data_IF_758811214470
#
_entry.id   IF_758811214470
#
_cell.length_a   1.000
_cell.length_b   1.000
_cell.length_c   1.000
_cell.angle_alpha   90.00
_cell.angle_beta   90.00
_cell.angle_gamma   90.00
#
_symmetry.space_group_name_H-M   'P 1'
#
loop_
_entity.id
_entity.type
_entity.pdbx_description
1 polymer ?
#
# COMPACT_ATOMS: atom_id res chain seq x y z
N UNK A 1 17.72 21.37 1.72
CA UNK A 1 18.54 19.94 2.34
C UNK A 1 19.46 19.60 1.41
N UNK A 2 20.40 19.67 1.40
CA UNK A 2 21.15 18.58 0.51
C UNK A 2 21.13 17.30 0.64
N UNK A 3 20.55 16.41 -0.34
CA UNK A 3 20.44 15.01 -0.56
C UNK A 3 21.92 14.28 0.25
N UNK A 4 21.56 13.13 1.38
CA UNK A 4 22.51 12.40 1.20
C UNK A 4 23.02 11.65 -0.25
N UNK A 5 24.06 11.62 -0.43
CA UNK A 5 24.83 10.75 -1.65
C UNK A 5 24.70 9.93 -1.26
N UNK A 6 24.16 8.57 -2.24
CA UNK A 6 24.15 7.17 -2.58
C UNK A 6 25.75 6.65 -2.39
N UNK A 7 26.17 5.37 -1.45
CA UNK A 7 27.54 5.17 -1.23
C UNK A 7 27.63 4.28 -2.19
N UNK A 8 28.95 4.62 -3.29
CA UNK A 8 29.05 3.60 -4.64
C UNK A 8 28.74 2.01 -3.79
N UNK A 9 29.71 1.74 -2.74
CA UNK A 9 29.95 0.70 -1.90
C UNK A 9 28.55 -0.34 -1.84
N UNK A 10 27.52 0.89 -1.51
CA UNK A 10 26.33 -0.31 -1.40
C UNK A 10 25.68 -0.78 -2.77
N UNK A 11 26.08 -0.39 -3.96
CA UNK A 11 25.34 -0.30 -5.58
C UNK A 11 25.20 -1.71 -5.68
N UNK A 12 26.31 -2.69 -5.54
CA UNK A 12 25.71 -3.78 -6.00
C UNK A 12 24.87 -4.89 -4.41
N UNK A 13 24.91 -4.03 -3.38
CA UNK A 13 24.03 -4.53 -2.49
C UNK A 13 22.68 -4.06 -2.80
N UNK A 14 21.80 -3.05 -3.32
CA UNK A 14 21.03 -2.56 -3.57
C UNK A 14 20.81 -2.97 -4.88
N UNK A 15 21.06 -2.93 -5.97
CA UNK A 15 20.56 -3.88 -7.44
C UNK A 15 21.74 -5.04 -7.94
N UNK A 16 21.73 -6.12 -7.13
CA UNK A 16 23.10 -6.97 -8.05
C UNK A 16 22.91 -7.59 -8.99
N UNK A 17 21.75 -7.16 -10.04
CA UNK A 17 21.51 -7.55 -11.28
C UNK A 17 22.23 -6.15 -12.07
N UNK A 18 22.48 -5.57 -11.17
CA UNK A 18 23.13 -3.78 -11.91
C UNK A 18 21.60 -3.30 -12.33
N UNK A 19 20.62 -3.84 -12.33
CA UNK A 19 19.56 -2.76 -12.54
C UNK A 19 18.54 -3.08 -10.90
N UNK A 20 17.85 -1.81 -10.63
CA UNK A 20 17.06 -2.21 -9.22
C UNK A 20 15.88 -2.67 -9.61
N UNK A 21 15.41 -3.84 -9.52
CA UNK A 21 13.89 -4.14 -9.74
C UNK A 21 12.94 -3.79 -8.61
N UNK A 22 12.14 -3.42 -8.68
CA UNK A 22 11.04 -2.73 -8.14
C UNK A 22 9.64 -3.38 -8.24
N UNK A 23 9.24 -4.39 -6.98
CA UNK A 23 7.85 -4.39 -6.83
C UNK A 23 6.63 -3.60 -6.57
N UNK A 24 5.86 -3.65 -7.35
CA UNK A 24 4.63 -2.96 -7.56
C UNK A 24 3.67 -3.37 -7.49
N UNK A 25 2.51 -2.81 -6.56
CA UNK A 25 1.41 -3.45 -6.52
C UNK A 25 -0.08 -2.91 -7.40
N UNK A 26 -0.49 -2.94 -8.38
CA UNK A 26 -1.54 -2.54 -9.13
C UNK A 26 -2.62 -2.87 -9.01
N UNK A 27 -2.96 -3.37 -7.66
CA UNK A 27 -4.30 -3.48 -7.10
C UNK A 27 -4.77 -2.14 -6.00
N UNK A 28 -3.36 -1.20 -5.93
CA UNK A 28 -3.27 0.30 -5.02
C UNK A 28 -3.36 1.22 -6.48
N UNK A 29 -4.25 1.51 -7.32
CA UNK A 29 -4.41 2.30 -7.93
C UNK A 29 -4.31 3.70 -7.45
N UNK A 30 -4.50 4.05 -6.15
CA UNK A 30 -4.11 5.67 -5.73
C UNK A 30 -2.43 5.92 -5.99
N UNK A 31 -1.50 4.87 -6.03
CA UNK A 31 -0.14 5.15 -6.22
C UNK A 31 0.45 4.64 -7.17
N UNK A 32 0.11 3.28 -7.81
CA UNK A 32 0.11 2.94 -8.73
C UNK A 32 -0.66 2.58 -10.14
N UNK A 33 0.22 2.81 -11.15
CA UNK A 33 -1.22 2.86 -12.39
C UNK A 33 -0.26 2.09 -13.54
N UNK A 34 -0.66 1.55 -14.60
CA UNK A 34 -0.57 1.62 -16.05
C UNK A 34 -1.40 2.53 -16.66
N UNK A 35 -1.11 3.07 -17.51
CA UNK A 35 -1.56 3.62 -18.97
C UNK A 35 -1.68 2.56 -19.94
N UNK A 36 -2.57 3.46 -20.93
CA UNK A 36 -3.03 2.29 -22.04
C UNK A 36 -1.83 1.63 -22.82
N UNK A 37 -0.39 1.90 -23.06
CA UNK A 37 0.52 1.30 -23.47
C UNK A 37 1.02 0.06 -21.95
N UNK A 38 0.53 -0.05 -21.39
CA UNK A 38 0.94 -0.67 -19.98
C UNK A 38 2.68 -0.29 -19.35
N UNK A 39 2.43 1.08 -19.46
CA UNK A 39 3.25 1.63 -18.85
C UNK A 39 3.16 2.33 -17.60
N UNK A 40 3.92 1.84 -16.45
CA UNK A 40 3.89 2.06 -15.32
C UNK A 40 3.80 3.54 -14.80
N UNK A 41 2.89 3.92 -13.97
CA UNK A 41 2.78 5.66 -13.04
C UNK A 41 2.78 5.67 -12.04
N UNK A 42 2.84 6.42 -11.22
CA UNK A 42 2.39 6.97 -10.14
C UNK A 42 3.77 7.81 -9.09
N UNK A 43 2.60 7.53 -8.06
CA UNK A 43 4.01 7.94 -6.71
C UNK A 43 5.39 6.98 -6.52
N UNK A 44 4.68 5.48 -6.41
CA UNK A 44 5.25 4.74 -6.41
C UNK A 44 6.78 4.63 -7.23
N UNK A 45 6.43 4.29 -8.27
CA UNK A 45 6.99 4.79 -9.61
C UNK A 45 7.85 5.87 -9.42
N UNK A 46 7.33 6.75 -9.43
CA UNK A 46 8.63 8.11 -9.67
C UNK A 46 9.34 8.20 -8.39
N UNK A 47 9.06 7.37 -6.72
CA UNK A 47 9.79 7.75 -5.99
C UNK A 47 10.57 6.49 -6.20
N UNK A 48 10.63 5.13 -6.70
CA UNK A 48 11.36 4.43 -7.72
C UNK A 48 12.75 4.71 -8.62
N UNK A 49 12.32 5.55 -9.46
CA UNK A 49 12.76 6.42 -10.48
C UNK A 49 14.10 7.63 -9.94
N UNK A 50 13.18 8.22 -8.41
CA UNK A 50 14.23 8.92 -7.99
C UNK A 50 15.83 8.43 -7.06
N UNK A 51 15.10 7.12 -6.43
CA UNK A 51 16.35 6.24 -5.77
C UNK A 51 17.20 6.25 -6.73
N UNK A 52 16.59 4.95 -7.77
CA UNK A 52 17.63 4.89 -8.61
C UNK A 52 18.59 5.51 -9.66
N UNK A 53 17.83 6.87 -9.60
CA UNK A 53 19.09 7.89 -10.14
C UNK A 53 20.07 8.27 -9.11
N UNK A 54 19.33 8.46 -7.84
CA UNK A 54 20.41 8.20 -6.76
C UNK A 54 21.24 7.67 -6.37
N UNK A 55 20.89 6.89 -6.93
CA UNK A 55 21.77 5.24 -6.67
C UNK A 55 23.10 4.95 -8.27
N UNK A 56 22.32 5.58 -9.28
CA UNK A 56 23.15 5.92 -10.52
C UNK A 56 23.11 4.36 -11.21
N UNK A 57 21.48 4.11 -10.94
CA UNK A 57 21.33 2.09 -11.44
C UNK A 57 19.92 2.50 -12.07
N UNK A 58 19.71 1.45 -13.21
CA UNK A 58 18.62 1.92 -13.80
C UNK A 58 17.92 1.02 -13.03
N UNK A 59 15.84 1.48 -13.21
CA UNK A 59 14.86 0.83 -12.75
C UNK A 59 13.98 -0.11 -13.83
N UNK A 60 13.49 -1.37 -12.77
CA UNK A 60 12.61 -2.28 -13.65
C UNK A 60 11.79 -2.38 -12.81
N UNK A 61 10.67 -2.58 -13.64
CA UNK A 61 9.32 -2.74 -12.50
C UNK A 61 8.78 -4.09 -12.76
N UNK A 62 8.55 -4.93 -11.40
CA UNK A 62 7.64 -5.84 -11.49
C UNK A 62 6.44 -6.38 -10.63
N UNK A 63 5.91 -6.18 -11.88
CA UNK A 63 4.15 -6.10 -11.16
C UNK A 63 3.47 -7.22 -10.58
N UNK A 64 2.66 -6.85 -9.64
CA UNK A 64 1.51 -8.18 -8.88
C UNK A 64 0.35 -7.41 -8.86
N UNK A 65 -0.72 -8.61 -9.03
CA UNK A 65 -1.88 -7.86 -9.14
C UNK A 65 -2.70 -7.54 -7.85
N UNK A 66 -1.55 -8.07 -6.82
CA UNK A 66 -2.12 -7.85 -4.83
C UNK A 66 -0.97 -8.02 -4.23
N UNK A 67 -1.16 -7.21 -3.14
CA UNK A 67 -0.25 -7.19 -2.37
C UNK A 67 0.20 -8.58 -1.39
N UNK A 68 -0.45 -9.20 -1.58
CA UNK A 68 -0.47 -10.68 -0.45
C UNK A 68 0.84 -11.34 -1.12
N UNK A 69 0.99 -11.55 -2.72
CA UNK A 69 1.71 -12.27 -3.83
C UNK A 69 2.84 -11.37 -3.96
N UNK A 70 2.73 -10.27 -3.61
CA UNK A 70 4.11 -9.07 -3.63
C UNK A 70 4.92 -9.53 -2.75
N UNK A 71 4.51 -10.11 -0.90
CA UNK A 71 5.15 -9.77 0.17
C UNK A 71 5.78 -11.11 -0.07
N UNK A 72 4.95 -12.40 -0.50
CA UNK A 72 4.84 -13.53 -0.14
C UNK A 72 6.33 -13.43 -1.18
N UNK A 73 6.69 -12.68 -2.08
CA UNK A 73 7.67 -13.01 -3.04
C UNK A 73 8.87 -12.27 -2.57
N UNK A 74 9.29 -12.29 -1.53
CA UNK A 74 10.22 -11.50 -0.73
C UNK A 74 11.68 -12.28 -0.52
N UNK A 75 11.29 -13.83 -0.06
CA UNK A 75 12.28 -14.73 -0.30
C UNK A 75 12.70 -14.83 -1.23
N UNK A 76 12.06 -14.47 -2.37
CA UNK A 76 12.47 -15.69 -4.05
C UNK A 76 13.16 -14.86 -4.56
N UNK A 77 13.75 -13.44 -4.13
CA UNK A 77 14.93 -13.18 -5.23
C UNK A 77 13.99 -12.24 -6.47
N UNK A 78 12.99 -11.87 -6.37
CA UNK A 78 11.92 -11.89 -7.42
C UNK A 78 12.17 -9.81 -7.87
N UNK A 79 12.05 -9.47 -6.53
CA UNK A 79 12.02 -7.92 -6.43
C UNK A 79 13.41 -7.28 -5.59
N UNK A 80 14.11 -6.63 -5.59
CA UNK A 80 15.08 -5.73 -4.83
C UNK A 80 14.54 -5.18 -3.82
N UNK A 81 13.74 -3.99 -4.19
CA UNK A 81 12.56 -3.61 -3.33
C UNK A 81 11.08 -2.95 -3.59
N UNK A 82 10.13 -3.36 -2.86
CA UNK A 82 8.91 -3.15 -2.70
C UNK A 82 8.28 -1.90 -2.23
N UNK A 83 7.47 -1.31 -3.23
CA UNK A 83 6.13 -0.34 -2.55
C UNK A 83 5.09 -1.17 -2.42
N UNK A 84 4.71 -1.06 -0.52
CA UNK A 84 3.86 -1.84 -0.02
C UNK A 84 3.72 -0.97 1.33
N UNK A 85 2.31 -1.73 1.53
CA UNK A 85 1.92 -1.05 3.52
C UNK A 85 2.37 -2.14 4.26
N UNK A 86 2.94 -1.32 5.57
CA UNK A 86 3.46 -1.75 6.69
C UNK A 86 2.51 -2.67 7.65
N UNK A 87 3.10 -3.79 7.44
CA UNK A 87 2.34 -4.94 8.24
C UNK A 87 2.52 -5.96 9.43
N UNK A 88 2.39 -6.27 10.15
CA UNK A 88 3.39 -6.98 11.25
C UNK A 88 3.67 -8.53 10.68
N UNK A 89 2.89 -9.23 9.79
CA UNK A 89 2.94 -10.27 9.12
C UNK A 89 4.08 -10.48 7.96
N UNK A 90 3.88 -9.16 7.31
CA UNK A 90 4.86 -8.92 6.29
C UNK A 90 6.19 -8.24 6.65
N UNK A 91 6.33 -7.93 8.25
CA UNK A 91 7.69 -7.14 8.76
C UNK A 91 8.30 -8.53 8.80
N UNK A 92 8.03 -9.74 8.52
CA UNK A 92 8.70 -11.07 9.20
C UNK A 92 9.21 -11.39 7.74
N UNK A 93 8.77 -11.22 6.88
CA UNK A 93 9.83 -11.49 5.67
C UNK A 93 10.87 -9.70 4.96
N UNK A 94 10.27 -9.00 5.40
CA UNK A 94 10.15 -7.68 4.50
C UNK A 94 11.18 -6.25 5.62
N UNK A 95 12.05 -5.84 5.38
CA UNK A 95 12.56 -5.04 6.32
C UNK A 95 11.69 -3.18 5.97
N UNK A 96 10.95 -2.73 6.51
CA UNK A 96 10.81 -1.57 6.21
C UNK A 96 11.20 -0.04 5.95
N UNK A 97 10.85 0.66 5.14
CA UNK A 97 11.57 2.43 5.56
C UNK A 97 10.21 2.35 6.64
N UNK A 98 10.47 4.40 7.42
CA UNK A 98 9.14 4.53 7.42
C UNK A 98 8.38 4.86 6.33
N UNK A 99 7.18 4.86 6.28
CA UNK A 99 6.00 5.35 5.93
C UNK A 99 6.13 6.80 4.90
N UNK A 100 5.80 6.80 3.58
CA UNK A 100 5.84 7.92 2.55
C UNK A 100 4.51 8.87 2.85
N UNK A 101 3.93 7.80 2.94
CA UNK A 101 2.47 8.39 2.75
C UNK A 101 1.32 7.28 3.47
N UNK A 102 0.11 7.87 4.11
CA UNK A 102 -0.86 7.00 4.64
C UNK A 102 -2.00 7.34 3.92
N UNK A 103 -2.75 5.91 4.07
CA UNK A 103 -4.28 6.05 3.16
C UNK A 103 -5.35 5.84 4.13
N UNK A 104 -6.32 6.19 4.62
CA UNK A 104 -7.21 5.85 5.94
C UNK A 104 -8.19 4.73 5.50
N UNK A 105 -8.54 3.96 5.68
CA UNK A 105 -8.92 2.63 5.91
C UNK A 105 -10.45 3.08 6.60
N UNK A 106 -11.73 2.99 6.14
CA UNK A 106 -13.16 2.52 6.96
C UNK A 106 -14.16 1.82 6.35
N UNK A 107 -15.17 1.94 6.59
CA UNK A 107 -16.24 1.12 5.73
C UNK A 107 -17.36 2.04 4.98
N UNK A 108 -17.86 1.32 3.86
CA UNK A 108 -19.10 1.86 3.07
C UNK A 108 -20.39 0.80 3.55
N UNK A 109 -21.44 1.68 3.71
CA UNK A 109 -22.39 1.25 4.14
C UNK A 109 -23.83 1.19 3.32
N UNK A 110 -24.50 0.01 3.02
CA UNK A 110 -25.82 0.11 2.14
C UNK A 110 -26.70 1.46 2.62
N UNK A 111 -27.26 1.69 1.29
CA UNK A 111 -28.43 2.36 2.14
C UNK A 111 -29.48 1.78 3.21
N UNK A 112 -29.93 3.05 4.07
CA UNK A 112 -30.92 2.24 5.42
C UNK A 112 -29.86 1.70 6.72
N UNK A 113 -28.78 1.42 6.52
CA UNK A 113 -27.66 1.47 7.35
C UNK A 113 -28.17 2.11 8.93
N UNK A 114 -28.65 1.59 9.72
CA UNK A 114 -28.19 2.03 10.70
C UNK A 114 -27.08 2.68 11.66
N UNK A 115 -25.69 1.94 11.34
CA UNK A 115 -24.79 1.90 11.80
C UNK A 115 -23.83 3.68 11.72
N UNK A 116 -23.64 4.38 12.70
CA UNK A 116 -23.29 5.62 12.75
C UNK A 116 -21.73 5.45 12.92
N UNK A 117 -20.88 4.85 13.41
CA UNK A 117 -19.45 4.86 13.94
C UNK A 117 -19.03 3.62 13.34
N UNK A 118 -17.91 3.81 13.07
CA UNK A 118 -16.83 2.51 12.94
C UNK A 118 -16.42 1.74 13.77
N UNK A 119 -16.88 1.79 15.24
CA UNK A 119 -16.78 1.06 15.93
C UNK A 119 -18.10 -0.14 16.17
N UNK A 120 -19.29 0.38 15.33
CA UNK A 120 -20.16 -0.45 15.29
C UNK A 120 -20.57 -1.06 14.27
N UNK A 121 -19.54 -1.48 13.66
CA UNK A 121 -19.44 -2.44 12.50
C UNK A 121 -19.24 -3.58 13.04
N UNK A 122 -18.70 -3.67 13.95
CA UNK A 122 -18.02 -4.75 15.09
C UNK A 122 -19.16 -5.58 15.74
N UNK A 123 -20.03 -6.02 15.09
CA UNK A 123 -20.97 -6.61 16.21
C UNK A 123 -21.50 -8.10 15.63
N UNK A 124 -21.89 -8.87 16.55
CA UNK A 124 -22.46 -10.18 16.23
C UNK A 124 -23.51 -9.93 14.96
N UNK A 125 -23.62 -11.21 14.00
CA UNK A 125 -23.76 -11.15 13.17
C UNK A 125 -23.88 -10.28 11.90
N UNK A 126 -23.11 -9.42 11.89
CA UNK A 126 -22.82 -8.30 10.64
C UNK A 126 -21.58 -9.00 10.10
N UNK A 127 -21.80 -9.16 8.62
CA UNK A 127 -20.61 -9.15 7.53
C UNK A 127 -19.94 -7.79 6.82
N UNK A 128 -18.84 -8.31 6.92
CA UNK A 128 -18.26 -7.29 6.06
C UNK A 128 -17.28 -8.03 5.26
N UNK A 129 -17.69 -7.31 3.49
CA UNK A 129 -16.52 -7.55 2.70
C UNK A 129 -15.34 -6.91 2.35
N UNK A 130 -14.28 -8.04 2.24
CA UNK A 130 -12.96 -6.78 2.37
C UNK A 130 -12.27 -7.83 1.39
N UNK A 131 -11.41 -6.86 0.57
CA UNK A 131 -10.18 -8.01 -0.38
C UNK A 131 -9.09 -8.54 0.55
N UNK A 132 -9.03 -9.72 0.31
CA UNK A 132 -8.64 -10.81 1.13
C UNK A 132 -6.73 -10.40 1.06
N UNK A 133 -6.02 -10.66 1.68
CA UNK A 133 -4.77 -10.06 1.97
C UNK A 133 -4.13 -8.62 1.79
N UNK A 134 -5.18 -7.95 1.71
CA UNK A 134 -4.92 -6.29 2.08
C UNK A 134 -4.43 -5.95 3.01
N UNK A 135 -3.89 -5.00 3.51
CA UNK A 135 -3.24 -4.21 4.70
C UNK A 135 -4.47 -4.18 5.91
N UNK A 136 -5.77 -3.37 5.39
CA UNK A 136 -6.74 -3.41 5.98
C UNK A 136 -7.71 -4.84 6.59
N UNK A 137 -7.57 -5.56 5.50
CA UNK A 137 -7.74 -6.96 5.77
C UNK A 137 -6.86 -7.57 7.17
N UNK A 138 -5.72 -7.49 6.92
CA UNK A 138 -4.60 -8.32 7.74
C UNK A 138 -4.75 -7.25 9.17
N UNK A 139 -5.01 -6.28 9.43
CA UNK A 139 -5.39 -5.57 10.49
C UNK A 139 -6.55 -5.74 10.84
N UNK A 140 -7.80 -5.97 10.12
CA UNK A 140 -9.05 -6.40 10.69
C UNK A 140 -8.79 -8.19 11.29
N UNK A 141 -8.16 -8.75 10.99
CA UNK A 141 -8.02 -10.15 11.34
C UNK A 141 -7.51 -9.72 12.54
N UNK A 142 -7.00 -9.17 12.76
CA UNK A 142 -6.20 -9.24 14.74
C UNK A 142 -7.02 -8.41 15.81
N UNK A 143 -8.03 -7.33 15.00
CA UNK A 143 -9.15 -6.30 15.79
C UNK A 143 -10.15 -7.03 15.89
N UNK A 144 -11.55 -7.18 14.39
CA UNK A 144 -12.40 -7.55 14.69
C UNK A 144 -12.89 -8.65 15.97
N UNK A 145 -13.76 -8.63 16.48
CA UNK A 145 -14.46 -9.75 17.60
C UNK A 145 -15.56 -10.64 17.72
N UNK A 146 -16.27 -9.80 16.56
CA UNK A 146 -17.64 -10.12 16.66
C UNK A 146 -18.28 -10.38 15.21
N UNK A 147 -17.80 -9.19 14.68
CA UNK A 147 -18.49 -9.86 12.93
C UNK A 147 -18.00 -10.72 12.16
N UNK A 148 -18.18 -11.07 11.12
CA UNK A 148 -17.75 -12.25 9.99
C UNK A 148 -16.83 -11.19 8.59
N UNK A 149 -15.46 -11.49 8.47
CA UNK A 149 -15.06 -11.20 7.56
C UNK A 149 -15.05 -12.32 6.53
N UNK A 150 -15.74 -11.61 5.14
CA UNK A 150 -15.81 -12.27 3.87
C UNK A 150 -15.17 -11.67 2.89
N UNK A 151 -14.00 -12.72 3.11
CA UNK A 151 -12.79 -12.18 1.66
C UNK A 151 -12.87 -12.43 0.60
N UNK A 152 -13.08 -11.97 -0.16
CA UNK A 152 -12.57 -11.97 -1.77
C UNK A 152 -11.55 -11.59 -2.66
N UNK A 153 -11.15 -11.76 -3.60
CA UNK A 153 -9.95 -11.37 -4.54
C UNK A 153 -10.32 -10.54 -4.79
N UNK A 154 -9.39 -9.33 -4.77
CA UNK A 154 -9.77 -7.96 -5.96
C UNK A 154 -10.25 -6.82 -4.85
N UNK A 155 -10.19 -5.64 -5.30
CA UNK A 155 -11.05 -4.72 -4.29
C UNK A 155 -12.88 -4.72 -5.51
N UNK A 156 -12.20 -4.88 -6.79
CA UNK A 156 -13.49 -5.17 -7.41
C UNK A 156 -14.68 -6.18 -6.92
N UNK A 157 -13.88 -7.38 -6.81
CA UNK A 157 -14.74 -8.38 -6.37
C UNK A 157 -15.43 -8.47 -5.11
N UNK A 158 -14.36 -7.76 -3.89
CA UNK A 158 -14.99 -7.38 -2.28
C UNK A 158 -16.08 -6.39 -3.22
N UNK A 159 -15.98 -5.30 -3.97
CA UNK A 159 -17.40 -4.49 -4.16
C UNK A 159 -18.79 -5.17 -4.84
N UNK A 160 -18.16 -6.06 -5.61
CA UNK A 160 -19.38 -7.12 -6.07
C UNK A 160 -20.20 -8.22 -4.99
N UNK A 161 -19.51 -8.60 -3.92
CA UNK A 161 -20.09 -9.37 -3.21
C UNK A 161 -20.66 -8.69 -2.36
N UNK A 162 -20.12 -7.40 -1.57
CA UNK A 162 -20.41 -6.64 -0.63
C UNK A 162 -22.40 -6.44 -1.64
N UNK A 163 -22.28 -5.84 -2.48
CA UNK A 163 -23.75 -5.91 -3.23
C UNK A 163 -24.96 -6.80 -3.42
N UNK A 164 -24.23 -7.66 -4.00
CA UNK A 164 -24.75 -9.22 -4.39
C UNK A 164 -25.56 -9.74 -3.08
N UNK A 165 -24.84 -10.59 -2.07
CA UNK A 165 -24.70 -10.76 -0.98
C UNK A 165 -25.60 -9.87 -0.11
N UNK A 166 -25.89 -8.62 -0.37
CA UNK A 166 -26.31 -7.57 0.49
C UNK A 166 -25.57 -7.98 2.01
N UNK A 167 -23.85 -7.04 2.02
CA UNK A 167 -23.52 -7.36 3.43
C UNK A 167 -23.55 -6.07 4.15
N UNK A 168 -23.55 -6.50 5.04
CA UNK A 168 -23.43 -5.27 5.62
C UNK A 168 -22.57 -3.75 6.15
N UNK A 169 -21.25 -4.25 5.49
CA UNK A 169 -20.89 -3.31 5.07
C UNK A 169 -19.47 -3.89 4.14
N UNK A 170 -18.65 -3.10 3.35
CA UNK A 170 -17.61 -3.31 2.65
C UNK A 170 -16.55 -2.44 3.42
N UNK A 171 -15.46 -2.54 3.86
CA UNK A 171 -14.02 -2.78 4.50
C UNK A 171 -12.89 -2.34 3.38
N UNK A 172 -12.01 -0.90 3.39
CA UNK A 172 -11.38 -0.37 2.13
C UNK A 172 -11.15 0.58 2.01
N UNK A 173 -10.11 1.25 1.12
CA UNK A 173 -9.48 2.57 1.40
C UNK A 173 -10.20 3.95 0.84
N UNK A 174 -10.76 4.58 1.92
CA UNK A 174 -11.28 5.59 1.79
C UNK A 174 -11.90 6.14 0.39
N UNK A 175 -10.85 6.78 0.02
CA UNK A 175 -10.83 7.08 -1.45
C UNK A 175 -11.50 6.04 -2.90
N UNK A 176 -10.98 4.91 -2.55
CA UNK A 176 -11.98 3.66 -3.37
C UNK A 176 -13.10 3.63 -2.73
N UNK A 177 -13.98 3.52 -1.33
CA UNK A 177 -15.19 3.49 -1.04
C UNK A 177 -15.63 4.78 -1.49
N UNK A 178 -14.96 5.71 -0.94
CA UNK A 178 -16.21 7.07 -1.96
C UNK A 178 -16.84 6.82 -3.49
N UNK A 179 -15.57 6.22 -4.46
CA UNK A 179 -16.03 5.62 -5.66
C UNK A 179 -17.01 5.04 -5.69
N UNK A 180 -17.09 4.02 -4.82
CA UNK A 180 -17.72 2.69 -4.85
C UNK A 180 -19.24 3.38 -4.30
N UNK A 181 -19.37 4.59 -3.13
CA UNK A 181 -20.35 4.54 -3.12
C UNK A 181 -20.92 5.46 -3.85
N UNK A 182 -20.54 6.19 -4.92
CA UNK A 182 -21.20 6.97 -6.23
C UNK A 182 -22.06 6.25 -6.89
N UNK A 183 -21.52 5.37 -7.12
CA UNK A 183 -22.38 4.17 -7.93
C UNK A 183 -23.64 3.46 -7.04
N UNK A 184 -24.24 3.29 -5.94
CA UNK A 184 -24.94 2.97 -4.95
C UNK A 184 -25.88 4.10 -4.21
N UNK A 185 -27.18 4.32 -4.86
CA UNK A 185 -27.97 5.22 -4.60
C UNK A 185 -27.93 5.23 -2.59
N UNK A 186 -28.00 6.11 -1.95
CA UNK A 186 -28.12 6.08 -0.17
C UNK A 186 -27.29 4.96 0.10
N UNK A 187 -26.33 4.87 -0.14
CA UNK A 187 -24.83 4.29 0.36
C UNK A 187 -24.01 5.25 1.22
N UNK A 188 -23.42 4.93 1.81
CA UNK A 188 -22.85 5.98 2.65
C UNK A 188 -21.41 5.69 3.31
N UNK A 189 -20.40 6.30 2.97
CA UNK A 189 -18.44 6.06 3.65
C UNK A 189 -18.68 6.73 5.41
N UNK A 190 -18.47 5.91 6.28
CA UNK A 190 -18.32 6.61 7.98
C UNK A 190 -17.26 7.27 8.16
N UNK A 191 -17.68 8.19 8.68
CA UNK A 191 -17.04 9.30 9.01
C UNK A 191 -15.79 8.24 10.00
N UNK A 192 -14.85 8.95 10.24
CA UNK A 192 -13.71 8.03 11.07
C UNK A 192 -13.26 7.48 10.57
N UNK A 193 -12.07 6.46 10.60
CA UNK A 193 -11.31 5.39 10.20
C UNK A 193 -10.83 4.17 10.92
N UNK A 194 -11.10 3.28 10.72
CA UNK A 194 -10.45 1.94 12.04
C UNK A 194 -9.02 2.13 11.83
N UNK A 195 -8.11 2.11 11.01
CA UNK A 195 -6.31 2.42 10.34
C UNK A 195 -6.46 2.94 9.63
N UNK A 196 -5.12 3.76 9.82
CA UNK A 196 -4.35 4.32 8.73
C UNK A 196 -3.38 3.33 8.08
N UNK A 197 -3.48 3.60 7.10
CA UNK A 197 -2.78 2.02 5.51
C UNK A 197 -1.27 2.78 5.75
N UNK A 198 -0.45 2.71 6.24
CA UNK A 198 0.79 3.30 5.86
C UNK A 198 1.86 2.77 4.94
N UNK A 199 2.08 3.41 3.81
CA UNK A 199 2.66 3.06 2.27
C UNK A 199 4.43 3.11 2.45
N UNK A 200 4.94 2.23 2.40
CA UNK A 200 6.42 2.47 2.74
C UNK A 200 7.24 1.69 1.66
N UNK A 201 8.64 1.40 1.64
CA UNK A 201 9.70 0.66 0.84
C UNK A 201 10.02 -0.25 1.81
N UNK A 202 9.93 -1.55 1.17
CA UNK A 202 10.42 -2.43 1.82
C UNK A 202 11.86 -3.54 1.23
N UNK A 203 12.96 -3.60 1.75
CA UNK A 203 13.33 -4.42 1.15
C UNK A 203 13.22 -5.98 1.88
N UNK A 204 13.59 -7.42 0.64
CA UNK A 204 13.62 -8.26 1.39
C UNK A 204 14.45 -8.69 2.81
N UNK A 205 13.92 -9.05 4.00
CA UNK A 205 14.96 -9.45 4.87
C UNK A 205 16.07 -9.98 4.97
N UNK A 206 16.26 -11.35 4.59
CA UNK A 206 17.49 -12.07 4.10
C UNK A 206 18.52 -11.02 3.63
N UNK A 207 18.00 -9.91 2.37
CA UNK A 207 19.19 -8.64 1.46
C UNK A 207 19.54 -8.34 2.67
N UNK A 208 18.66 -7.49 3.68
CA UNK A 208 19.15 -6.24 4.34
C UNK A 208 19.56 -7.36 5.81
N UNK A 209 19.62 -8.03 5.51
CA UNK A 209 20.59 -8.84 6.92
C UNK A 209 21.85 -8.99 6.08
N UNK A 210 22.56 -9.67 5.23
CA UNK A 210 23.01 -9.99 4.51
C UNK A 210 24.42 -8.62 4.16
N UNK A 211 23.61 -7.90 3.95
CA UNK A 211 24.49 -6.16 3.99
C UNK A 211 24.63 -5.74 5.03
N UNK A 212 24.06 -6.29 6.47
CA UNK A 212 24.29 -5.75 7.54
C UNK A 212 23.23 -4.21 7.88
N UNK A 213 22.05 -4.39 7.16
CA UNK A 213 20.85 -3.70 7.20
C UNK A 213 21.27 -2.25 6.56
N UNK A 214 22.64 -1.67 6.05
CA UNK A 214 23.38 -0.87 5.60
C UNK A 214 22.31 -0.19 4.17
N UNK A 215 21.59 -0.99 3.00
CA UNK A 215 21.00 -0.75 2.25
C UNK A 215 19.59 -0.21 2.94
N UNK A 216 18.81 -1.00 3.86
CA UNK A 216 18.04 -0.50 4.43
C UNK A 216 17.87 0.84 5.19
N UNK A 217 18.98 0.89 5.49
CA UNK A 217 19.37 2.13 6.61
C UNK A 217 19.24 3.61 5.64
N UNK A 218 19.87 3.52 4.21
CA UNK A 218 19.64 4.12 3.07
C UNK A 218 18.44 4.95 2.70
N UNK A 219 17.97 3.33 2.18
CA UNK A 219 16.75 3.51 2.01
C UNK A 219 14.95 4.36 2.91
N UNK A 220 15.84 3.90 4.54
CA UNK A 220 15.18 5.16 5.12
C UNK A 220 15.55 6.28 5.49
N UNK A 221 16.78 6.58 5.12
CA UNK A 221 17.27 7.79 4.98
C UNK A 221 16.31 8.74 3.78
N UNK A 222 16.79 8.43 2.64
CA UNK A 222 16.45 8.70 1.32
C UNK A 222 14.24 8.96 1.44
N UNK A 223 13.71 8.26 2.07
CA UNK A 223 12.60 8.16 2.27
C UNK A 223 12.53 9.42 3.14
N UNK A 224 12.94 9.40 4.47
CA UNK A 224 12.85 10.49 5.15
C UNK A 224 13.45 11.84 4.22
N UNK A 225 13.78 11.87 4.12
CA UNK A 225 14.78 13.24 3.17
C UNK A 225 13.60 13.55 1.84
N UNK A 226 12.90 12.88 1.29
CA UNK A 226 11.90 12.87 -0.09
C UNK A 226 10.72 13.12 0.76
N UNK A 227 10.38 12.94 1.91
CA UNK A 227 9.16 13.55 2.82
C UNK A 227 9.86 15.26 2.97
N UNK A 228 10.63 15.48 3.76
CA UNK A 228 11.33 16.15 4.27
C UNK A 228 11.76 17.77 3.62
N UNK A 229 11.99 17.09 2.06
CA UNK A 229 12.31 18.27 0.97
C UNK A 229 10.90 18.43 -0.28
N UNK A 230 9.69 17.85 0.51
CA UNK A 230 8.60 17.70 0.05
C UNK A 230 8.51 17.37 -1.18
N UNK A 231 9.01 16.22 -1.60
CA UNK A 231 9.10 15.58 -3.03
C UNK A 231 7.94 14.62 -3.18
N UNK A 232 7.58 13.66 -1.86
CA UNK A 232 6.18 13.08 -1.71
C UNK A 232 4.96 13.83 -1.71
N UNK A 233 5.11 14.96 -1.46
CA UNK A 233 3.84 15.80 -1.55
C UNK A 233 3.54 16.23 -3.02
N UNK A 234 4.55 16.72 -3.26
CA UNK A 234 4.46 17.19 -5.51
C UNK A 234 4.32 15.83 -6.18
N UNK A 235 4.34 14.69 -5.55
CA UNK A 235 4.06 13.69 -6.80
C UNK A 235 3.02 13.02 -5.81
N UNK A 236 2.52 12.97 -5.01
CA UNK A 236 1.18 12.98 -4.55
C UNK A 236 0.24 14.27 -5.47
N UNK A 237 0.74 15.37 -5.36
CA UNK A 237 -0.33 16.67 -6.86
C UNK A 237 -0.22 16.06 -7.92
N UNK A 238 1.26 15.91 -8.20
CA UNK A 238 1.40 15.63 -9.44
C UNK A 238 0.71 14.68 -10.32
N UNK A 239 0.14 13.52 -9.47
CA UNK A 239 -0.48 12.05 -9.63
C UNK A 239 -2.33 12.27 -9.83
N UNK A 240 -2.33 13.49 -8.86
CA UNK A 240 -3.82 13.78 -8.20
C UNK A 240 -4.28 12.89 -7.47
N UNK A 241 -3.67 12.53 -6.81
CA UNK A 241 -3.70 11.42 -6.00
C UNK A 241 -4.67 12.21 -4.38
N UNK A 242 -6.40 12.10 -4.70
CA UNK A 242 -7.37 12.37 -3.64
C UNK A 242 -6.93 11.50 -2.08
N UNK A 243 -7.62 12.17 -1.11
CA UNK A 243 -7.22 10.85 0.14
C UNK A 243 -6.33 10.67 1.07
N UNK A 244 -4.76 10.89 0.39
CA UNK A 244 -3.98 10.31 1.05
C UNK A 244 -3.11 11.39 1.50
N UNK A 245 -1.96 11.14 2.52
CA UNK A 245 -1.28 12.38 3.26
C UNK A 245 -0.03 11.46 2.73
N UNK A 246 1.00 12.73 3.27
CA UNK A 246 2.03 12.09 3.37
C UNK A 246 2.47 12.03 4.90
N UNK A 247 2.84 11.05 5.46
CA UNK A 247 2.97 10.14 5.95
C UNK A 247 4.29 11.03 7.37
N UNK A 248 3.59 10.96 8.87
CA UNK A 248 4.12 11.93 9.47
C UNK A 248 5.94 11.70 9.58
#
# INVERSE_FOLDING_TARGET
MTSTPFPPSLRTALAPTGTLRCGLNYSNFLITGRDAGKKPYGVAIDLARALGERAGVPVEFVGFEAPGPMAEAAPHNIWDIAFLAIEPKRANLIDFSPAYLEIEATYLLPAGSPMQSVEEVDAPGKRIALMDKSAYDLYLSRTIQHAELVRVEGMQGAYERFVADKLDALAGLRPALLTDAAKLPGARVLEGRFTAVQQATGIPKARSDENGGRVAAYVRTFIEESKASGLVAELIARHRVNGVNVAP
#
